data_IF_452234167397
#
_entry.id   IF_452234167397
#
_cell.length_a   1.000
_cell.length_b   1.000
_cell.length_c   1.000
_cell.angle_alpha   90.00
_cell.angle_beta   90.00
_cell.angle_gamma   90.00
#
_symmetry.space_group_name_H-M   'P 1'
#
loop_
_entity.id
_entity.type
_entity.pdbx_description
1 polymer ?
#
# COMPACT_ATOMS: atom_id res chain seq x y z
N UNK A 1 3.37 -11.79 -4.43
CA UNK A 1 3.84 -13.08 -4.87
C UNK A 1 4.72 -13.02 -5.68
N UNK A 2 5.76 -13.89 -5.29
CA UNK A 2 6.84 -14.50 -5.91
C UNK A 2 7.05 -15.50 -7.41
N UNK A 3 5.72 -15.79 -7.31
CA UNK A 3 5.64 -16.88 -8.16
C UNK A 3 5.90 -16.46 -9.49
N UNK A 4 6.84 -17.01 -10.40
CA UNK A 4 7.36 -16.45 -11.71
C UNK A 4 6.32 -16.34 -13.18
N UNK A 5 4.96 -17.64 -12.62
CA UNK A 5 4.40 -17.16 -13.45
C UNK A 5 3.16 -16.71 -13.37
N UNK A 6 3.01 -15.54 -12.23
CA UNK A 6 2.17 -14.61 -12.20
C UNK A 6 2.50 -13.13 -12.99
N UNK A 7 4.37 -13.18 -12.77
CA UNK A 7 5.54 -11.93 -12.99
C UNK A 7 4.65 -10.85 -14.61
N UNK A 8 4.25 -11.86 -15.55
CA UNK A 8 3.82 -10.96 -16.83
C UNK A 8 2.59 -10.53 -15.93
N UNK A 9 1.50 -11.17 -15.54
CA UNK A 9 0.19 -10.71 -14.96
C UNK A 9 0.31 -9.60 -14.07
N UNK A 10 1.24 -9.10 -13.04
CA UNK A 10 1.77 -8.29 -12.37
C UNK A 10 2.06 -6.86 -12.89
N UNK A 11 2.59 -6.92 -13.86
CA UNK A 11 2.98 -6.08 -15.24
C UNK A 11 2.11 -5.50 -15.54
N UNK A 12 1.79 -6.27 -16.55
CA UNK A 12 0.40 -6.11 -17.53
C UNK A 12 -0.92 -5.25 -16.46
N UNK A 13 -1.04 -5.57 -15.15
CA UNK A 13 -1.97 -5.50 -14.28
C UNK A 13 -1.53 -4.48 -13.64
N UNK A 14 -0.41 -4.50 -12.87
CA UNK A 14 -0.19 -3.24 -12.16
C UNK A 14 0.05 -1.88 -12.50
N UNK A 15 1.05 -2.01 -13.72
CA UNK A 15 1.99 -1.16 -14.53
C UNK A 15 0.71 -0.79 -15.58
N UNK A 16 0.85 -1.57 -16.82
CA UNK A 16 0.53 -1.09 -18.24
C UNK A 16 -1.12 -0.55 -18.06
N UNK A 17 -1.72 -1.33 -17.63
CA UNK A 17 -3.32 -0.77 -17.15
C UNK A 17 -3.53 0.23 -16.55
N UNK A 18 -2.71 0.51 -15.33
CA UNK A 18 -3.04 1.76 -14.66
C UNK A 18 -2.47 2.88 -15.52
N UNK A 19 -1.18 2.67 -15.99
CA UNK A 19 -0.76 4.00 -17.32
C UNK A 19 -1.52 4.07 -17.97
N UNK A 20 -2.31 3.19 -18.92
CA UNK A 20 -3.31 3.18 -19.70
C UNK A 20 -4.63 4.32 -19.55
N UNK A 21 -5.56 3.67 -18.48
CA UNK A 21 -6.03 3.98 -17.66
C UNK A 21 -6.01 5.41 -17.49
N UNK A 22 -4.86 5.79 -16.83
CA UNK A 22 -4.68 7.23 -16.39
C UNK A 22 -4.67 8.26 -17.61
N UNK A 23 -3.50 7.96 -19.09
CA UNK A 23 -3.97 8.24 -20.21
C UNK A 23 -5.11 8.67 -20.99
N UNK A 24 -5.81 7.52 -20.52
CA UNK A 24 -7.64 7.61 -21.20
C UNK A 24 -8.38 8.82 -19.98
N UNK A 25 -8.14 8.80 -19.47
CA UNK A 25 -8.52 9.18 -17.80
C UNK A 25 -8.22 11.19 -18.38
N UNK A 26 -7.01 10.89 -18.66
CA UNK A 26 -6.83 12.10 -19.35
C UNK A 26 -6.95 13.04 -20.22
N UNK A 27 -7.22 12.15 -21.18
CA UNK A 27 -7.76 12.50 -22.38
C UNK A 27 -8.95 12.93 -22.64
N UNK A 28 -10.04 12.59 -21.73
CA UNK A 28 -11.56 12.38 -21.31
C UNK A 28 -11.79 14.08 -20.41
N UNK A 29 -10.72 14.87 -19.95
CA UNK A 29 -10.55 15.88 -18.97
C UNK A 29 -10.86 15.56 -17.56
N UNK A 30 -10.53 13.97 -17.42
CA UNK A 30 -10.71 14.24 -15.74
C UNK A 30 -9.75 14.82 -14.71
N UNK A 31 -9.83 15.27 -13.88
CA UNK A 31 -9.18 16.18 -12.70
C UNK A 31 -8.17 15.56 -12.25
N UNK A 32 -8.48 14.49 -11.65
CA UNK A 32 -7.27 14.08 -10.90
C UNK A 32 -7.79 12.17 -11.14
N UNK A 33 -6.35 11.98 -10.13
CA UNK A 33 -5.88 10.35 -11.25
C UNK A 33 -5.79 9.81 -9.41
N UNK A 34 -6.09 9.06 -8.66
CA UNK A 34 -5.61 7.99 -7.56
C UNK A 34 -5.29 6.82 -8.09
N UNK A 35 -4.45 6.63 -7.51
CA UNK A 35 -3.03 5.66 -7.60
C UNK A 35 -3.01 4.73 -6.07
N UNK A 36 -4.18 3.48 -5.90
CA UNK A 36 -3.21 2.89 -5.01
C UNK A 36 -2.25 2.01 -4.60
N UNK A 37 -1.02 2.59 -4.62
CA UNK A 37 0.06 1.78 -4.48
C UNK A 37 0.18 0.76 -3.45
N UNK A 38 1.18 0.79 -2.60
CA UNK A 38 1.63 0.57 -1.40
C UNK A 38 3.25 0.35 -0.92
N UNK A 39 3.43 0.44 0.67
CA UNK A 39 4.68 0.33 1.28
C UNK A 39 5.43 -0.62 0.74
N UNK A 40 5.19 -1.56 0.04
CA UNK A 40 5.57 -3.07 -0.54
C UNK A 40 7.45 -2.62 -1.66
N UNK A 41 6.66 -1.32 -2.01
CA UNK A 41 7.51 -0.77 -3.10
C UNK A 41 8.99 -0.19 -2.21
N UNK A 42 9.28 -0.31 -1.13
CA UNK A 42 10.29 -0.32 -0.79
C UNK A 42 11.19 -1.47 -0.62
N UNK A 43 10.33 -2.63 -0.66
CA UNK A 43 11.64 -4.46 -0.41
C UNK A 43 11.21 -4.14 1.13
N UNK A 44 12.12 -5.24 1.46
CA UNK A 44 13.01 -5.43 2.99
C UNK A 44 14.09 -4.07 2.94
N UNK A 45 14.06 -3.65 4.16
CA UNK A 45 15.12 -2.38 4.67
C UNK A 45 16.07 -3.24 5.76
N UNK A 46 17.33 -3.13 4.94
CA UNK A 46 18.30 -3.57 5.58
C UNK A 46 19.44 -2.53 6.47
N UNK A 47 17.89 -1.65 6.50
CA UNK A 47 18.72 -0.34 7.26
C UNK A 47 18.46 -0.86 9.17
N UNK A 48 19.59 -0.36 9.88
CA UNK A 48 19.42 -1.20 11.40
C UNK A 48 18.10 -0.18 12.22
N UNK A 49 17.33 0.66 11.40
CA UNK A 49 16.05 1.19 12.18
C UNK A 49 14.85 0.61 11.34
N UNK A 50 15.47 0.02 10.45
CA UNK A 50 13.62 -0.63 9.61
C UNK A 50 12.46 0.31 9.70
N UNK A 51 12.98 1.63 9.68
CA UNK A 51 11.92 2.67 9.37
C UNK A 51 11.88 3.10 8.12
N UNK A 52 10.92 3.37 7.30
CA UNK A 52 10.35 3.91 6.09
C UNK A 52 9.96 5.91 6.26
N UNK A 53 10.85 6.29 5.85
CA UNK A 53 10.74 7.76 5.60
C UNK A 53 10.89 8.12 4.31
N UNK A 54 10.32 10.03 4.21
CA UNK A 54 10.08 10.32 2.55
C UNK A 54 11.47 10.36 1.80
N UNK A 55 12.40 10.18 2.76
CA UNK A 55 14.16 10.21 1.91
C UNK A 55 14.12 8.57 1.42
N UNK A 56 13.90 7.58 1.88
CA UNK A 56 13.89 6.06 1.69
C UNK A 56 14.04 5.79 0.30
N UNK A 57 14.48 5.64 -0.67
CA UNK A 57 14.40 4.78 -1.56
C UNK A 57 14.03 3.80 -2.13
N UNK A 58 13.00 3.70 -2.64
CA UNK A 58 12.08 2.33 -3.14
C UNK A 58 13.06 1.61 -3.74
N UNK A 59 12.89 0.39 -3.20
CA UNK A 59 14.02 -0.92 -3.37
C UNK A 59 13.05 -2.13 -3.52
N UNK A 60 11.90 -2.66 -4.03
CA UNK A 60 11.37 -3.40 -4.50
C UNK A 60 11.80 -4.93 -4.66
N UNK A 61 11.66 -5.78 -3.52
CA UNK A 61 12.24 -7.31 -3.70
C UNK A 61 11.43 -8.35 -4.36
N UNK A 62 9.80 -7.91 -5.48
CA UNK A 62 8.89 -8.71 -5.40
C UNK A 62 8.66 -8.46 -6.81
N UNK A 63 7.96 -8.74 -7.64
CA UNK A 63 7.33 -8.55 -8.77
C UNK A 63 6.32 -7.73 -8.76
N UNK A 64 5.61 -7.63 -7.22
CA UNK A 64 4.39 -6.83 -7.04
C UNK A 64 4.97 -5.22 -6.61
N UNK A 65 5.71 -5.20 -6.31
CA UNK A 65 6.11 -3.91 -5.94
C UNK A 65 7.27 -2.96 -6.79
N UNK A 66 7.42 -4.36 -7.36
CA UNK A 66 8.29 -3.51 -8.70
C UNK A 66 7.42 -3.03 -9.87
N UNK A 67 6.36 -4.05 -10.13
CA UNK A 67 5.35 -3.55 -10.91
C UNK A 67 4.80 -2.31 -10.65
N UNK A 68 4.08 -1.87 -9.28
CA UNK A 68 3.57 -0.80 -8.89
C UNK A 68 4.65 0.12 -8.70
N UNK A 69 6.05 0.40 -8.41
CA UNK A 69 6.96 1.59 -8.18
C UNK A 69 6.97 1.42 -10.07
N UNK A 70 7.08 0.62 -10.79
CA UNK A 70 6.93 1.29 -12.21
C UNK A 70 5.83 2.24 -12.79
N UNK A 71 4.63 1.67 -12.29
CA UNK A 71 3.60 2.06 -12.36
C UNK A 71 3.22 3.91 -11.69
N UNK A 72 3.94 3.99 -10.63
CA UNK A 72 3.86 5.11 -10.10
C UNK A 72 4.87 6.14 -11.22
N UNK A 73 6.35 5.94 -11.35
CA UNK A 73 6.65 6.42 -12.06
C UNK A 73 6.31 6.84 -13.63
N UNK A 74 5.73 5.98 -14.20
CA UNK A 74 4.85 6.49 -15.58
C UNK A 74 3.85 7.56 -15.41
N UNK A 75 2.82 7.19 -14.13
CA UNK A 75 1.95 8.01 -13.23
C UNK A 75 2.10 9.31 -12.94
N UNK A 76 3.75 9.87 -12.38
CA UNK A 76 4.10 10.58 -12.06
C UNK A 76 4.48 12.00 -13.27
N UNK A 77 4.76 11.05 -14.20
CA UNK A 77 4.92 11.76 -15.41
C UNK A 77 3.82 12.98 -16.18
N UNK A 78 2.74 12.01 -16.02
CA UNK A 78 1.53 12.83 -16.30
C UNK A 78 0.53 14.43 -15.19
N UNK A 79 1.16 14.04 -14.08
CA UNK A 79 0.91 15.10 -13.62
C UNK A 79 1.26 16.13 -13.83
N UNK A 80 0.47 17.34 -13.68
CA UNK A 80 -0.18 18.76 -14.07
C UNK A 80 -1.08 19.49 -13.58
N UNK A 81 -0.74 20.62 -13.67
CA UNK A 81 -2.05 21.75 -13.11
C UNK A 81 -3.56 21.67 -13.72
N UNK A 82 -3.76 20.76 -14.80
CA UNK A 82 -5.06 20.41 -15.48
C UNK A 82 -5.47 18.42 -14.95
N UNK A 83 -4.16 18.03 -14.79
CA UNK A 83 -4.38 16.45 -14.34
C UNK A 83 -3.73 16.11 -13.27
N UNK A 84 -4.33 16.06 -12.16
CA UNK A 84 -3.65 15.92 -10.67
C UNK A 84 -3.40 14.37 -10.57
N UNK A 85 -2.05 13.95 -10.10
CA UNK A 85 -1.99 12.21 -10.04
C UNK A 85 -1.56 11.99 -8.47
N UNK A 86 -2.47 11.60 -7.90
CA UNK A 86 -1.99 11.38 -6.43
C UNK A 86 -1.49 9.78 -6.15
N UNK A 87 -0.91 9.61 -5.62
CA UNK A 87 -0.07 7.79 -5.64
C UNK A 87 -0.11 7.61 -3.98
N UNK A 88 -0.95 6.64 -3.23
CA UNK A 88 -0.57 6.38 -2.30
C UNK A 88 -0.01 5.02 -1.70
N UNK A 89 0.49 5.01 -0.79
CA UNK A 89 1.21 4.22 -0.38
C UNK A 89 0.98 3.74 1.00
N UNK A 90 -0.36 2.93 1.39
CA UNK A 90 -0.54 2.43 2.33
C UNK A 90 0.25 1.17 2.64
N UNK A 91 -0.13 0.81 4.26
CA UNK A 91 1.02 -0.09 5.26
C UNK A 91 -0.35 -1.10 4.87
N UNK A 92 -0.33 -2.29 5.83
CA UNK A 92 -1.01 -3.24 5.46
C UNK A 92 -2.28 -2.77 6.45
N UNK A 93 -3.75 -2.73 5.53
CA UNK A 93 -5.15 -2.80 5.52
C UNK A 93 -6.01 -3.57 6.13
N UNK A 94 -6.84 -3.06 7.15
CA UNK A 94 -7.16 -3.75 8.12
C UNK A 94 -8.38 -3.32 8.26
N UNK A 95 -9.72 -4.25 8.60
CA UNK A 95 -10.90 -3.77 8.58
C UNK A 95 -11.94 -5.42 8.60
N UNK A 96 -13.31 -4.40 8.23
CA UNK A 96 -14.40 -5.54 7.79
C UNK A 96 -14.04 -6.03 6.35
N UNK A 97 -14.05 -7.13 6.07
CA UNK A 97 -14.25 -7.45 4.96
C UNK A 97 -13.16 -7.50 4.28
N UNK A 98 -12.21 -6.91 4.45
CA UNK A 98 -10.43 -6.48 3.71
C UNK A 98 -10.29 -7.91 3.70
N UNK A 99 -9.40 -7.74 2.53
CA UNK A 99 -8.74 -8.89 1.37
C UNK A 99 -7.03 -9.05 1.93
N UNK A 100 -6.08 -9.70 2.18
CA UNK A 100 -4.94 -9.50 1.95
C UNK A 100 -3.99 -10.78 2.98
N UNK A 101 -3.19 -10.03 3.94
CA UNK A 101 -2.14 -10.39 4.52
C UNK A 101 -3.21 -9.99 5.87
N UNK A 102 -4.06 -9.49 6.56
CA UNK A 102 -5.22 -9.46 7.53
C UNK A 102 -5.66 -10.62 8.04
N UNK A 103 -6.22 -10.99 7.12
CA UNK A 103 -7.16 -12.07 7.26
C UNK A 103 -6.70 -13.58 7.43
N UNK A 104 -5.11 -13.38 7.11
CA UNK A 104 -4.18 -14.54 6.98
C UNK A 104 -3.60 -14.56 8.02
N UNK A 105 -3.49 -13.29 8.76
CA UNK A 105 -2.82 -13.17 10.14
C UNK A 105 -3.53 -13.97 10.86
N UNK A 106 -4.96 -13.18 10.97
CA UNK A 106 -5.87 -13.45 12.29
C UNK A 106 -6.37 -14.75 12.05
N UNK A 107 -6.10 -15.78 11.09
CA UNK A 107 -6.48 -17.21 11.10
C UNK A 107 -5.59 -17.95 11.77
N UNK A 108 -3.96 -17.58 11.68
CA UNK A 108 -3.17 -17.55 12.67
C UNK A 108 -3.19 -17.57 14.03
N UNK A 109 -3.36 -16.13 14.30
CA UNK A 109 -3.53 -15.82 15.39
C UNK A 109 -4.83 -16.75 16.30
N UNK A 110 -5.32 -17.57 15.62
CA UNK A 110 -6.58 -18.65 16.57
C UNK A 110 -6.38 -19.61 15.95
N UNK A 111 -5.59 -20.30 15.45
CA UNK A 111 -4.85 -21.74 14.93
C UNK A 111 -3.56 -21.77 15.87
N UNK A 112 -3.12 -20.86 16.59
CA UNK A 112 -1.44 -21.31 17.19
C UNK A 112 -2.12 -20.45 18.88
N UNK A 113 -1.37 -21.94 19.66
CA UNK A 113 -1.68 -21.63 21.12
C UNK A 113 -0.45 -20.89 21.62
N UNK A 114 0.73 -20.26 21.04
CA UNK A 114 1.76 -19.39 21.69
C UNK A 114 2.40 -18.95 20.29
N UNK A 115 2.01 -17.38 20.24
CA UNK A 115 3.10 -16.64 19.08
C UNK A 115 4.72 -15.87 19.73
N UNK A 116 5.38 -15.83 19.17
CA UNK A 116 6.43 -15.52 19.31
C UNK A 116 6.58 -14.03 19.68
N UNK A 117 7.11 -13.55 20.31
CA UNK A 117 7.33 -12.17 20.73
C UNK A 117 8.21 -11.54 19.40
N UNK A 118 8.24 -10.82 19.21
CA UNK A 118 8.90 -9.98 17.63
C UNK A 118 9.22 -8.53 18.56
N UNK A 119 10.54 -7.82 18.86
CA UNK A 119 10.26 -7.03 18.91
C UNK A 119 10.29 -6.04 17.57
N UNK A 120 9.46 -5.47 16.68
CA UNK A 120 8.93 -5.11 15.44
C UNK A 120 7.95 -3.73 15.74
N UNK A 121 7.92 -2.75 14.66
CA UNK A 121 6.64 -2.07 14.70
C UNK A 121 6.49 -1.74 13.52
N UNK A 122 5.40 -2.57 13.20
CA UNK A 122 4.54 -2.08 11.80
C UNK A 122 3.92 -0.70 11.96
N UNK A 123 3.50 0.11 11.06
CA UNK A 123 2.55 0.78 10.95
C UNK A 123 1.24 0.11 9.54
N UNK A 124 -0.05 0.30 10.09
CA UNK A 124 -1.23 -0.34 9.75
C UNK A 124 -2.23 1.17 9.57
N UNK A 125 -3.27 0.90 8.61
CA UNK A 125 -4.23 1.56 8.36
C UNK A 125 -5.47 0.87 8.15
N UNK A 126 -6.67 1.75 9.10
CA UNK A 126 -7.66 1.43 9.51
C UNK A 126 -8.72 1.15 7.81
N UNK A 127 -8.98 0.42 7.45
CA UNK A 127 -10.38 0.78 6.20
C UNK A 127 -10.82 1.84 6.20
N UNK A 128 -11.61 2.35 7.37
CA UNK A 128 -12.29 3.64 7.36
C UNK A 128 -11.32 4.69 7.35
N UNK A 129 -10.33 5.11 7.80
CA UNK A 129 -9.34 5.92 7.68
C UNK A 129 -8.94 6.16 6.64
N UNK A 130 -8.38 4.70 5.78
CA UNK A 130 -8.09 5.08 4.43
C UNK A 130 -9.46 5.76 3.50
N UNK A 131 -10.48 4.75 3.32
CA UNK A 131 -11.35 6.20 3.06
C UNK A 131 -11.75 7.27 2.81
N UNK A 132 -11.68 7.64 4.52
CA UNK A 132 -11.79 9.49 4.55
C UNK A 132 -10.39 9.90 3.72
N UNK A 133 -9.05 9.46 3.98
CA UNK A 133 -8.02 9.77 3.80
C UNK A 133 -8.52 10.33 2.05
N UNK A 134 -8.94 9.18 1.18
CA UNK A 134 -9.33 9.50 -0.19
C UNK A 134 -10.62 10.33 -0.63
N UNK A 135 -10.96 10.68 -0.03
CA UNK A 135 -12.08 11.31 0.15
C UNK A 135 -11.51 13.09 0.54
N UNK A 136 -10.83 13.06 1.60
CA UNK A 136 -10.07 14.43 1.75
C UNK A 136 -9.30 14.31 0.58
N UNK A 137 -8.65 13.47 0.14
CA UNK A 137 -7.72 14.01 -0.65
C UNK A 137 -8.69 14.39 -2.00
N UNK A 138 -9.35 13.78 -2.51
CA UNK A 138 -10.44 14.51 -4.13
C UNK A 138 -11.12 16.02 -3.13
N UNK A 139 -11.94 15.99 -2.28
CA UNK A 139 -12.22 17.19 -1.68
C UNK A 139 -11.34 18.54 -1.09
N UNK A 140 -9.84 18.38 -1.83
CA UNK A 140 -8.88 18.95 -1.37
C UNK A 140 -8.25 19.35 -2.89
N UNK A 141 -8.68 18.59 -3.64
CA UNK A 141 -7.50 18.16 -5.24
C UNK A 141 -6.29 18.19 -4.83
N UNK A 142 -5.95 17.13 -4.18
CA UNK A 142 -4.32 16.80 -3.56
C UNK A 142 -3.90 16.49 -5.06
N UNK A 143 -2.61 16.65 -4.99
CA UNK A 143 -1.33 15.82 -5.90
C UNK A 143 0.05 15.16 -5.02
N UNK A 144 0.74 14.55 -5.52
CA UNK A 144 1.83 14.09 -4.91
C UNK A 144 1.55 12.63 -4.47
N UNK A 145 2.47 12.31 -3.65
CA UNK A 145 2.78 11.02 -2.99
C UNK A 145 2.57 11.05 -1.72
N UNK A 146 1.47 10.33 -1.03
CA UNK A 146 1.11 10.22 0.39
C UNK A 146 0.98 8.68 0.92
N UNK A 147 1.41 8.61 2.10
CA UNK A 147 1.68 7.47 2.99
C UNK A 147 0.76 7.59 4.08
N UNK A 148 -0.12 7.27 3.88
CA UNK A 148 -1.45 7.06 4.92
C UNK A 148 -1.42 6.29 6.21
N UNK A 149 -1.93 6.06 6.99
CA UNK A 149 -1.12 5.30 8.44
C UNK A 149 -1.82 6.05 9.17
N UNK A 150 -2.08 5.05 10.35
CA UNK A 150 -2.44 5.01 11.83
C UNK A 150 -1.19 5.86 12.33
N UNK A 151 -2.15 6.72 13.89
CA UNK A 151 -0.94 7.65 14.24
C UNK A 151 0.05 6.29 14.72
N UNK A 152 -0.28 5.50 15.31
CA UNK A 152 0.32 4.44 16.54
C UNK A 152 0.90 3.10 15.36
N UNK A 153 1.87 2.98 15.97
CA UNK A 153 2.71 1.48 15.54
C UNK A 153 2.09 0.49 16.05
N UNK A 154 1.65 -0.94 15.82
CA UNK A 154 1.94 -2.09 16.19
C UNK A 154 2.71 -2.97 16.45
N UNK A 155 3.34 -3.78 17.37
CA UNK A 155 3.92 -4.80 17.37
C UNK A 155 3.00 -6.11 16.63
N UNK A 156 3.97 -7.05 16.01
CA UNK A 156 3.10 -8.29 14.99
C UNK A 156 2.50 -9.09 16.26
N UNK A 157 3.10 -9.40 17.43
CA UNK A 157 2.76 -10.43 18.69
C UNK A 157 1.69 -9.74 19.13
N UNK A 158 1.70 -8.33 19.69
CA UNK A 158 0.39 -7.58 20.11
C UNK A 158 -1.17 -7.79 19.37
N UNK A 159 -0.21 -7.43 17.88
CA UNK A 159 -1.84 -7.67 17.11
C UNK A 159 -2.18 -9.24 17.07
N UNK A 160 -1.66 -10.18 17.53
CA UNK A 160 -1.89 -11.29 17.36
C UNK A 160 -2.97 -11.81 18.75
N UNK A 161 -2.12 -11.21 19.64
CA UNK A 161 -2.70 -11.52 20.83
C UNK A 161 -4.07 -10.85 20.36
N UNK A 162 -4.03 -9.77 20.73
CA UNK A 162 -5.68 -8.87 20.28
C UNK A 162 -6.60 -9.22 19.54
N UNK A 163 -6.30 -10.19 18.25
CA UNK A 163 -7.21 -11.10 17.39
C UNK A 163 -7.20 -12.05 18.25
N UNK A 164 -6.55 -12.60 19.11
CA UNK A 164 -7.08 -14.16 19.76
C UNK A 164 -7.57 -14.12 21.01
N UNK A 165 -7.90 -12.89 21.63
CA UNK A 165 -8.98 -12.08 22.59
C UNK A 165 -10.25 -12.01 22.30
N UNK A 166 -10.12 -11.08 21.04
CA UNK A 166 -10.92 -10.66 20.37
C UNK A 166 -12.46 -12.19 19.74
N UNK A 167 -11.62 -13.54 19.27
CA UNK A 167 -12.43 -14.84 18.80
C UNK A 167 -12.60 -15.85 20.20
#
# INVERSE_FOLDING_TARGET
>A
SSDPKMKELYYSVNRDLAIQTAEKAKAEGVKQFIFMSSIIVYGRQDSNDGFIDRNTVPKPDNFYGDSKLQAEKGLQSMDSSEFKVVILRPPMIYGKDCKGNYPRLAKLARMLPVFPDYENRRSMLHIDNLCEFVKLTIDNEESGLFFPQNAEHVKTSEMVRLIAEAH
#
